data_IF_624165004101
#
_entry.id   IF_624165004101
#
_cell.length_a   1.000
_cell.length_b   1.000
_cell.length_c   1.000
_cell.angle_alpha   90.00
_cell.angle_beta   90.00
_cell.angle_gamma   90.00
#
_symmetry.space_group_name_H-M   'P 1'
#
loop_
_entity.id
_entity.type
_entity.pdbx_description
1 polymer ?
#
# COMPACT_ATOMS: atom_id res chain seq x y z
N UNK A 1 1.32 -69.36 -40.45
CA UNK A 1 2.39 -69.68 -40.37
C UNK A 1 3.17 -68.43 -38.73
N UNK A 2 2.73 -68.41 -38.14
CA UNK A 2 2.98 -69.29 -36.61
C UNK A 2 4.47 -69.10 -36.40
N UNK A 3 4.74 -68.33 -35.51
CA UNK A 3 5.31 -68.29 -34.37
C UNK A 3 5.47 -66.95 -33.42
N UNK A 4 5.18 -67.03 -32.34
CA UNK A 4 5.61 -66.26 -31.37
C UNK A 4 6.59 -67.16 -30.26
N UNK A 5 7.62 -66.99 -30.17
CA UNK A 5 8.11 -67.55 -28.53
C UNK A 5 8.69 -66.58 -28.10
N UNK A 6 8.35 -66.50 -26.74
CA UNK A 6 8.79 -66.46 -25.05
C UNK A 6 9.33 -64.99 -24.30
N UNK A 7 8.73 -65.07 -23.18
CA UNK A 7 8.55 -64.60 -22.21
C UNK A 7 10.01 -64.20 -20.86
N UNK A 8 9.96 -63.42 -20.44
CA UNK A 8 10.45 -63.77 -18.86
C UNK A 8 11.92 -62.84 -18.76
N UNK A 9 12.00 -61.96 -17.17
CA UNK A 9 10.90 -62.42 -15.97
C UNK A 9 11.52 -61.19 -14.99
N UNK A 10 10.47 -60.89 -14.35
CA UNK A 10 10.62 -60.56 -12.66
C UNK A 10 12.09 -60.45 -11.74
N UNK A 11 11.42 -59.41 -11.29
CA UNK A 11 11.84 -58.71 -9.99
C UNK A 11 13.25 -58.16 -9.20
N UNK A 12 13.19 -56.59 -8.30
CA UNK A 12 14.30 -56.84 -6.87
C UNK A 12 14.97 -55.68 -7.51
N UNK A 13 15.20 -54.22 -7.26
CA UNK A 13 15.23 -54.20 -5.83
C UNK A 13 16.12 -54.17 -5.11
N UNK A 14 16.17 -52.67 -5.24
CA UNK A 14 17.85 -52.22 -4.21
C UNK A 14 17.83 -50.74 -4.32
N UNK A 15 17.25 -50.59 -3.17
CA UNK A 15 17.77 -48.65 -2.35
C UNK A 15 19.17 -48.58 -2.27
N UNK A 16 19.76 -47.92 -3.53
CA UNK A 16 21.55 -47.63 -2.32
C UNK A 16 21.36 -46.40 -2.15
N UNK A 17 21.85 -45.68 -1.04
CA UNK A 17 21.97 -44.79 -0.07
C UNK A 17 22.72 -43.06 -1.01
N UNK A 18 21.63 -42.18 -1.38
CA UNK A 18 23.03 -41.05 -1.52
C UNK A 18 23.42 -40.93 -0.19
N UNK A 19 24.81 -40.66 -0.25
CA UNK A 19 25.59 -39.75 -0.02
C UNK A 19 25.17 -38.55 0.76
N UNK A 20 25.14 -38.51 2.15
CA UNK A 20 25.33 -36.62 2.37
C UNK A 20 26.57 -36.44 1.87
N UNK A 21 26.62 -35.34 1.34
CA UNK A 21 28.05 -34.13 1.26
C UNK A 21 28.08 -33.24 2.39
N UNK A 22 28.59 -33.39 3.56
CA UNK A 22 28.97 -32.70 4.79
C UNK A 22 29.37 -31.39 4.21
N UNK A 23 28.81 -30.47 4.21
CA UNK A 23 29.02 -28.76 4.32
C UNK A 23 30.09 -28.77 5.42
N UNK A 24 31.50 -28.06 5.44
CA UNK A 24 32.66 -27.49 5.78
C UNK A 24 31.58 -26.68 7.30
N UNK A 25 33.08 -27.52 8.30
CA UNK A 25 33.19 -26.72 9.24
C UNK A 25 34.21 -25.21 9.57
N UNK A 26 33.57 -24.19 9.10
CA UNK A 26 34.50 -23.22 9.34
C UNK A 26 35.18 -22.68 10.52
N UNK A 27 36.75 -22.73 10.61
CA UNK A 27 37.77 -22.80 11.85
C UNK A 27 37.43 -21.49 11.85
N UNK A 28 37.08 -21.44 13.69
CA UNK A 28 36.85 -19.85 14.25
C UNK A 28 38.78 -19.31 14.65
N UNK A 29 38.77 -18.43 13.89
CA UNK A 29 39.90 -17.85 13.98
C UNK A 29 40.10 -17.24 15.10
N UNK A 30 41.26 -17.24 15.97
CA UNK A 30 41.67 -16.25 17.43
C UNK A 30 41.08 -14.70 17.51
N UNK A 31 41.36 -14.02 16.02
CA UNK A 31 40.81 -12.55 16.11
C UNK A 31 39.07 -12.87 16.25
N UNK A 32 38.46 -13.72 15.92
CA UNK A 32 36.54 -13.54 16.30
C UNK A 32 36.61 -14.45 17.34
N UNK A 33 37.29 -14.66 18.67
CA UNK A 33 37.56 -14.75 19.88
C UNK A 33 37.23 -14.15 20.62
N UNK A 34 38.48 -13.27 20.07
CA UNK A 34 38.40 -11.87 20.94
C UNK A 34 37.16 -10.72 21.02
N UNK A 35 37.06 -10.32 19.59
CA UNK A 35 35.65 -9.47 19.65
C UNK A 35 34.18 -10.08 20.53
N UNK A 36 33.84 -11.40 20.52
CA UNK A 36 32.94 -11.44 21.78
C UNK A 36 33.36 -11.87 23.20
N UNK A 37 34.78 -11.15 23.11
CA UNK A 37 35.23 -11.00 24.81
C UNK A 37 34.85 -9.73 25.09
N UNK A 38 34.84 -8.75 24.31
CA UNK A 38 34.86 -7.46 24.38
C UNK A 38 33.39 -7.03 24.28
N UNK A 39 32.94 -7.56 23.55
CA UNK A 39 30.90 -7.23 23.79
C UNK A 39 30.29 -7.76 24.79
N UNK A 40 31.16 -8.59 25.90
CA UNK A 40 30.72 -8.78 27.09
C UNK A 40 31.27 -8.06 28.72
N UNK A 41 32.11 -6.55 28.01
CA UNK A 41 33.09 -5.80 29.03
C UNK A 41 32.23 -4.91 29.05
N UNK A 42 30.95 -4.34 28.49
CA UNK A 42 30.83 -2.73 28.26
C UNK A 42 28.84 -2.99 28.84
N UNK A 43 28.47 -4.09 29.70
CA UNK A 43 27.38 -4.21 30.62
C UNK A 43 27.72 -3.99 31.69
N UNK A 44 28.54 -3.49 32.08
CA UNK A 44 28.88 -2.77 33.44
C UNK A 44 29.07 -1.60 33.75
N UNK A 45 27.82 -0.71 33.96
CA UNK A 45 27.41 0.11 34.28
C UNK A 45 26.15 0.69 34.54
N UNK A 46 25.77 0.43 36.28
CA UNK A 46 24.18 0.55 36.82
C UNK A 46 23.95 2.32 36.56
N UNK A 47 23.23 2.75 36.18
CA UNK A 47 22.46 3.96 35.91
C UNK A 47 21.76 3.99 37.43
N UNK A 48 21.71 4.73 38.12
CA UNK A 48 20.47 4.80 39.51
C UNK A 48 19.44 5.69 38.85
N UNK A 49 18.62 5.28 39.22
CA UNK A 49 16.85 5.52 38.92
C UNK A 49 17.39 7.15 39.90
N UNK A 50 16.21 8.17 39.14
CA UNK A 50 16.25 9.61 39.74
C UNK A 50 15.17 9.49 41.07
N UNK A 51 15.62 9.90 41.96
CA UNK A 51 14.63 9.78 43.07
C UNK A 51 13.40 10.74 43.21
N UNK A 52 12.44 10.62 43.73
CA UNK A 52 11.05 11.22 43.89
C UNK A 52 10.99 12.00 44.86
N UNK A 53 10.80 13.33 44.96
CA UNK A 53 10.44 14.53 46.01
C UNK A 53 9.30 13.94 46.63
N UNK A 54 8.80 14.03 48.09
CA UNK A 54 7.78 13.29 48.85
C UNK A 54 6.74 14.27 49.05
N UNK A 55 5.40 13.64 49.08
CA UNK A 55 4.19 14.32 49.35
C UNK A 55 4.16 14.45 50.59
N UNK A 56 4.31 16.48 51.15
CA UNK A 56 4.07 16.92 52.07
C UNK A 56 2.43 17.30 52.21
N UNK A 57 1.39 16.48 53.07
CA UNK A 57 0.88 16.74 54.58
C UNK A 57 0.41 18.83 54.30
N UNK A 58 -0.86 18.28 54.28
CA UNK A 58 -1.95 18.43 55.13
C UNK A 58 -1.16 20.05 55.98
N UNK A 59 -2.09 21.34 55.89
CA UNK A 59 -2.77 22.47 56.84
C UNK A 59 -3.68 23.31 56.52
N UNK A 60 -4.69 23.62 57.58
CA UNK A 60 -6.02 24.36 57.08
C UNK A 60 -5.27 25.42 57.55
N UNK A 61 -6.40 26.93 57.03
CA UNK A 61 -7.52 27.64 57.31
C UNK A 61 -6.51 28.81 57.52
N UNK A 62 -7.59 30.19 57.53
CA UNK A 62 -7.60 31.56 57.60
C UNK A 62 -7.36 32.50 56.15
N UNK A 63 -8.22 33.61 55.99
CA UNK A 63 -7.20 34.59 56.14
C UNK A 63 -8.04 35.05 54.65
N UNK A 64 -9.82 35.88 54.81
CA UNK A 64 -9.82 37.13 54.47
C UNK A 64 -9.83 38.03 53.22
N UNK A 65 -10.35 38.47 52.20
CA UNK A 65 -10.99 39.47 51.59
C UNK A 65 -9.76 40.35 50.87
N UNK A 66 -9.49 40.79 49.61
CA UNK A 66 -9.95 41.69 48.61
C UNK A 66 -9.46 41.33 47.38
N UNK A 67 -10.70 41.75 46.47
CA UNK A 67 -10.94 43.38 46.06
C UNK A 67 -10.88 43.51 44.84
N UNK A 68 -10.23 42.73 44.20
CA UNK A 68 -9.60 43.64 42.86
C UNK A 68 -9.67 42.52 41.61
N UNK A 69 -10.34 41.59 41.39
CA UNK A 69 -10.58 40.83 40.03
C UNK A 69 -11.41 40.15 39.46
N UNK A 70 -12.42 41.37 39.02
CA UNK A 70 -13.64 41.31 38.09
C UNK A 70 -13.74 42.38 36.92
N UNK A 71 -12.64 42.83 36.42
CA UNK A 71 -12.55 43.26 35.14
C UNK A 71 -11.65 42.99 33.89
N UNK A 72 -10.97 41.81 34.01
CA UNK A 72 -9.68 41.13 33.14
C UNK A 72 -10.06 39.61 33.00
N UNK A 73 -10.91 39.20 32.61
CA UNK A 73 -11.62 38.12 32.44
C UNK A 73 -12.74 38.04 31.34
N UNK A 74 -13.11 38.96 30.80
CA UNK A 74 -13.77 39.44 29.50
C UNK A 74 -13.51 39.35 28.46
N UNK A 75 -12.29 39.87 28.55
CA UNK A 75 -11.62 40.16 26.78
C UNK A 75 -10.47 39.23 26.46
N UNK A 76 -10.34 37.74 27.03
CA UNK A 76 -9.00 36.70 26.46
C UNK A 76 -10.41 35.53 26.14
N UNK A 77 -11.76 35.73 26.40
CA UNK A 77 -12.31 34.66 25.60
C UNK A 77 -13.39 35.11 24.32
N UNK A 78 -12.74 35.84 23.25
CA UNK A 78 -13.00 36.23 22.36
C UNK A 78 -12.07 35.67 21.25
N UNK A 79 -11.15 35.03 21.29
CA UNK A 79 -10.46 34.41 20.17
C UNK A 79 -9.66 32.90 20.20
N UNK A 80 -10.65 32.20 20.52
CA UNK A 80 -10.76 30.64 20.39
C UNK A 80 -12.35 30.35 20.00
N UNK A 81 -11.96 30.21 19.09
CA UNK A 81 -13.42 29.51 18.49
C UNK A 81 -12.79 30.15 16.41
N UNK A 82 -11.71 29.66 16.02
CA UNK A 82 -12.35 29.12 14.33
C UNK A 82 -12.91 27.46 14.47
N UNK A 83 -14.19 27.77 14.36
CA UNK A 83 -15.03 26.57 14.13
C UNK A 83 -13.63 25.20 13.02
N UNK A 84 -13.74 24.46 13.21
CA UNK A 84 -13.19 23.27 12.89
C UNK A 84 -14.36 22.69 11.97
N UNK A 85 -14.65 23.36 10.83
CA UNK A 85 -15.47 23.40 9.62
C UNK A 85 -15.52 23.43 8.57
N UNK A 86 -13.93 23.46 8.02
CA UNK A 86 -13.20 23.13 6.67
C UNK A 86 -12.83 21.87 6.27
N UNK A 87 -12.37 21.28 7.45
CA UNK A 87 -11.68 20.15 7.01
C UNK A 87 -13.02 18.81 7.37
N UNK A 88 -14.29 19.21 7.79
CA UNK A 88 -15.35 18.01 7.31
C UNK A 88 -16.29 18.64 6.04
N UNK A 89 -15.80 20.39 5.70
CA UNK A 89 -16.54 20.44 4.12
C UNK A 89 -15.55 20.18 3.08
N UNK A 90 -14.32 19.80 3.24
CA UNK A 90 -13.97 19.61 2.03
C UNK A 90 -13.77 17.68 1.89
N UNK A 91 -14.05 16.85 3.05
CA UNK A 91 -14.42 15.71 2.67
C UNK A 91 -16.06 15.66 2.24
N UNK A 92 -16.62 16.07 2.48
CA UNK A 92 -18.29 15.79 2.38
C UNK A 92 -18.19 16.72 0.60
N UNK A 93 -17.20 17.85 0.26
CA UNK A 93 -16.84 18.31 -1.07
C UNK A 93 -16.43 17.15 -2.25
N UNK A 94 -15.49 16.32 -1.47
CA UNK A 94 -15.06 14.94 -2.00
C UNK A 94 -16.22 14.02 -2.61
N UNK A 95 -16.53 13.74 -1.30
CA UNK A 95 -17.72 13.24 -1.08
C UNK A 95 -19.03 12.52 -2.18
N UNK A 96 -19.34 14.44 -2.60
CA UNK A 96 -20.25 15.11 -3.45
C UNK A 96 -19.98 15.01 -4.92
N UNK A 97 -18.28 15.26 -4.93
CA UNK A 97 -18.04 15.03 -5.82
C UNK A 97 -18.25 13.70 -6.96
N UNK A 98 -17.76 13.00 -6.39
CA UNK A 98 -17.84 11.55 -6.41
C UNK A 98 -19.36 10.64 -6.34
N UNK A 99 -20.19 11.06 -6.11
CA UNK A 99 -21.86 10.61 -6.28
C UNK A 99 -22.40 11.14 -7.56
N UNK A 100 -22.21 12.35 -7.91
CA UNK A 100 -22.61 12.82 -9.59
C UNK A 100 -22.55 12.43 -10.32
N UNK A 101 -21.08 11.53 -10.41
CA UNK A 101 -20.25 11.35 -11.61
C UNK A 101 -20.71 9.73 -12.05
N UNK A 102 -21.87 9.33 -11.92
CA UNK A 102 -22.38 7.44 -11.95
C UNK A 102 -23.38 7.65 -13.06
N UNK A 103 -23.41 8.68 -14.26
CA UNK A 103 -24.28 7.81 -14.94
C UNK A 103 -24.20 8.33 -16.40
N UNK A 104 -23.53 7.85 -16.93
CA UNK A 104 -22.63 7.50 -18.31
C UNK A 104 -21.16 7.17 -18.51
N UNK A 105 -20.89 5.95 -18.62
CA UNK A 105 -19.74 5.74 -19.13
C UNK A 105 -20.05 6.15 -20.49
N UNK A 106 -19.51 7.39 -20.89
CA UNK A 106 -18.95 7.83 -22.23
C UNK A 106 -17.43 7.30 -22.38
N UNK A 107 -16.83 6.63 -23.20
CA UNK A 107 -15.47 5.67 -23.41
C UNK A 107 -14.44 7.14 -23.04
N UNK A 108 -13.93 7.47 -21.33
CA UNK A 108 -12.83 8.15 -21.40
C UNK A 108 -11.91 7.15 -22.42
N UNK A 109 -10.87 8.24 -22.78
CA UNK A 109 -9.53 7.82 -23.79
C UNK A 109 -8.88 6.56 -22.66
N UNK A 110 -8.23 6.17 -23.20
CA UNK A 110 -6.89 5.02 -22.76
C UNK A 110 -6.03 6.04 -21.46
N UNK A 111 -6.37 5.75 -20.20
CA UNK A 111 -6.47 7.04 -19.16
C UNK A 111 -4.48 6.66 -19.12
N UNK A 112 -4.11 5.41 -18.83
CA UNK A 112 -3.07 4.98 -18.06
C UNK A 112 -2.17 4.25 -19.68
N UNK A 113 -1.44 4.85 -20.48
CA UNK A 113 -1.00 5.15 -21.59
C UNK A 113 0.60 4.32 -21.84
N UNK A 114 1.25 3.69 -20.59
CA UNK A 114 2.57 2.90 -20.45
C UNK A 114 2.35 2.74 -19.03
N UNK A 115 3.36 1.59 -19.03
CA UNK A 115 3.91 1.30 -17.37
C UNK A 115 5.10 0.81 -17.61
N UNK A 116 6.22 0.96 -17.09
CA UNK A 116 7.53 0.58 -16.99
C UNK A 116 7.74 0.04 -15.50
N UNK A 117 8.01 -1.09 -15.86
CA UNK A 117 8.50 -1.87 -14.39
C UNK A 117 9.77 -1.80 -14.70
N UNK A 118 11.00 -1.38 -13.16
CA UNK A 118 12.31 -1.69 -13.22
C UNK A 118 12.81 -1.98 -12.10
N UNK A 119 13.63 -2.81 -11.95
CA UNK A 119 14.63 -3.39 -11.10
C UNK A 119 13.56 -4.41 -10.17
N UNK A 120 12.51 -4.86 -10.85
CA UNK A 120 11.78 -5.78 -9.82
C UNK A 120 12.72 -7.53 -9.73
N UNK A 121 11.45 -7.93 -8.92
CA UNK A 121 12.07 -9.44 -8.72
C UNK A 121 11.78 -10.20 -9.78
N UNK A 122 12.46 -11.04 -9.95
CA UNK A 122 12.66 -12.29 -11.46
C UNK A 122 12.04 -13.47 -10.57
N UNK A 123 11.02 -13.96 -11.62
CA UNK A 123 10.29 -15.17 -11.27
C UNK A 123 9.42 -16.24 -12.69
N UNK A 124 8.72 -17.10 -11.74
CA UNK A 124 8.10 -18.00 -12.67
C UNK A 124 6.73 -18.32 -11.53
N UNK A 125 5.75 -18.03 -12.68
CA UNK A 125 4.34 -18.60 -12.45
C UNK A 125 3.23 -18.92 -13.57
N UNK A 126 2.40 -19.76 -13.78
CA UNK A 126 1.81 -20.83 -13.77
C UNK A 126 0.87 -19.76 -15.28
N UNK A 127 0.16 -18.38 -14.87
CA UNK A 127 -0.57 -17.35 -15.35
C UNK A 127 0.23 -16.84 -16.53
N UNK A 128 1.87 -16.14 -15.79
CA UNK A 128 2.33 -14.89 -16.96
C UNK A 128 3.61 -15.77 -17.11
N UNK A 129 3.99 -17.06 -16.65
CA UNK A 129 5.57 -17.81 -17.06
C UNK A 129 6.62 -17.05 -16.30
N UNK A 130 7.95 -17.25 -17.10
CA UNK A 130 9.09 -16.60 -16.74
C UNK A 130 9.09 -14.83 -16.89
N UNK A 131 9.49 -14.21 -15.86
CA UNK A 131 9.23 -13.07 -15.73
C UNK A 131 10.88 -12.23 -15.08
N UNK A 132 11.44 -11.59 -14.83
CA UNK A 132 12.43 -10.84 -14.95
C UNK A 132 12.08 -9.38 -14.20
N UNK A 133 13.34 -8.83 -13.59
CA UNK A 133 12.99 -7.59 -13.11
C UNK A 133 12.48 -6.55 -14.25
N UNK A 134 12.88 -6.24 -15.37
CA UNK A 134 12.05 -4.86 -16.23
C UNK A 134 10.83 -5.82 -16.77
N UNK A 135 9.62 -7.04 -16.54
CA UNK A 135 8.96 -7.16 -17.28
C UNK A 135 8.02 -6.29 -16.71
N UNK A 136 6.97 -5.61 -17.87
CA UNK A 136 6.50 -4.47 -17.76
C UNK A 136 4.81 -5.28 -16.89
N UNK A 137 3.91 -4.47 -16.39
CA UNK A 137 2.83 -4.83 -15.68
C UNK A 137 1.84 -4.59 -16.67
N UNK A 138 0.76 -5.62 -17.08
CA UNK A 138 -0.48 -5.25 -17.69
C UNK A 138 -1.10 -3.97 -17.18
N UNK A 139 -2.09 -2.96 -17.88
CA UNK A 139 -3.14 -2.33 -17.42
C UNK A 139 -4.54 -3.41 -17.70
N UNK A 140 -5.07 -2.89 -16.37
CA UNK A 140 -6.45 -3.66 -16.16
C UNK A 140 -7.89 -3.17 -16.11
N UNK A 141 -9.11 -3.62 -16.15
CA UNK A 141 -10.21 -2.77 -15.25
C UNK A 141 -10.37 -3.76 -14.07
N UNK A 142 -11.00 -2.80 -13.43
CA UNK A 142 -11.14 -2.72 -11.66
C UNK A 142 -12.39 -2.90 -12.06
N UNK A 143 -12.38 -4.88 -11.51
CA UNK A 143 -13.73 -5.31 -11.59
C UNK A 143 -13.38 -6.78 -10.06
N UNK A 144 -14.72 -6.96 -9.87
CA UNK A 144 -14.52 -8.38 -9.26
C UNK A 144 -14.34 -9.31 -9.96
N UNK A 145 -13.64 -10.30 -9.72
CA UNK A 145 -12.99 -11.50 -9.98
C UNK A 145 -11.79 -11.51 -10.72
N UNK A 146 -11.49 -10.38 -11.42
CA UNK A 146 -10.29 -9.65 -11.80
C UNK A 146 -8.94 -9.68 -11.20
N UNK A 147 -7.91 -10.03 -11.49
CA UNK A 147 -6.57 -10.61 -11.16
C UNK A 147 -5.98 -9.63 -10.54
N UNK A 148 -5.61 -8.93 -9.02
CA UNK A 148 -5.07 -7.80 -8.74
C UNK A 148 -3.50 -7.67 -8.94
N UNK A 149 -2.49 -8.98 -9.23
CA UNK A 149 -1.29 -8.89 -9.46
C UNK A 149 -1.01 -9.75 -10.94
N UNK A 150 0.13 -9.16 -11.42
CA UNK A 150 0.42 -10.42 -12.51
C UNK A 150 1.48 -11.46 -12.24
N UNK A 151 1.45 -11.80 -11.44
CA UNK A 151 2.27 -12.95 -10.56
C UNK A 151 1.71 -13.95 -9.34
N UNK A 152 0.26 -12.94 -9.22
CA UNK A 152 -0.39 -13.89 -8.23
C UNK A 152 -2.07 -14.02 -8.55
N UNK A 153 -2.67 -15.20 -8.72
CA UNK A 153 -3.97 -15.34 -8.84
C UNK A 153 -5.10 -14.96 -8.01
N UNK A 154 -4.31 -13.84 -7.44
CA UNK A 154 -5.60 -13.03 -6.67
C UNK A 154 -6.25 -12.40 -7.20
N UNK A 155 -7.87 -12.49 -6.93
CA UNK A 155 -8.90 -11.95 -7.69
C UNK A 155 -9.52 -10.55 -6.49
N UNK A 156 -10.09 -9.83 -7.07
CA UNK A 156 -10.36 -8.13 -6.32
C UNK A 156 -11.87 -9.09 -5.81
N UNK A 157 -12.35 -8.46 -5.21
CA UNK A 157 -13.68 -8.32 -4.40
C UNK A 157 -14.33 -7.71 -4.19
N UNK A 158 -15.34 -7.65 -3.66
CA UNK A 158 -16.57 -6.40 -3.15
C UNK A 158 -16.28 -4.99 -3.47
N UNK A 159 -15.75 -4.66 -5.08
CA UNK A 159 -15.32 -3.51 -5.70
C UNK A 159 -15.78 -2.09 -5.66
N UNK A 160 -16.17 -1.05 -4.66
CA UNK A 160 -16.71 -0.47 -4.49
C UNK A 160 -17.07 0.50 -5.90
N UNK A 161 -18.70 0.43 -5.98
CA UNK A 161 -19.08 0.97 -7.52
C UNK A 161 -18.12 2.53 -7.75
N UNK A 162 -17.62 3.49 -7.14
CA UNK A 162 -17.16 4.26 -7.50
C UNK A 162 -15.89 4.10 -8.29
N UNK A 163 -15.19 2.70 -7.76
CA UNK A 163 -13.59 2.43 -8.91
C UNK A 163 -14.04 0.75 -9.63
N UNK A 164 -15.20 0.86 -9.82
CA UNK A 164 -15.43 -0.33 -11.01
C UNK A 164 -15.95 0.64 -12.34
N UNK A 165 -14.83 -0.06 -13.40
CA UNK A 165 -14.62 0.08 -14.46
C UNK A 165 -13.22 1.03 -14.38
N UNK A 166 -12.48 1.30 -13.23
CA UNK A 166 -11.62 1.84 -13.63
C UNK A 166 -10.32 1.57 -13.73
N UNK A 167 -9.03 1.87 -14.35
CA UNK A 167 -7.91 1.62 -14.94
C UNK A 167 -7.09 1.06 -13.93
N UNK A 168 -6.29 0.22 -13.65
CA UNK A 168 -5.33 -0.63 -12.90
C UNK A 168 -4.13 -0.98 -13.32
N UNK A 169 -3.01 -1.17 -13.03
CA UNK A 169 -1.33 -1.95 -12.95
C UNK A 169 -2.01 -2.98 -12.55
N UNK A 170 -1.70 -3.87 -13.10
CA UNK A 170 -1.76 -5.14 -12.57
C UNK A 170 -0.21 -5.14 -11.86
N UNK A 171 0.09 -4.62 -10.69
CA UNK A 171 1.74 -5.16 -10.43
C UNK A 171 2.07 -6.12 -10.00
N UNK A 172 3.30 -6.68 -10.06
CA UNK A 172 3.79 -7.80 -9.29
C UNK A 172 3.97 -7.86 -7.17
N UNK A 173 3.18 -8.77 -6.79
CA UNK A 173 3.19 -9.09 -6.12
C UNK A 173 4.07 -9.26 -5.08
N UNK A 174 5.61 -10.10 -5.87
CA UNK A 174 6.54 -10.26 -5.05
C UNK A 174 7.53 -9.35 -4.93
N UNK A 175 7.37 -8.38 -5.55
CA UNK A 175 7.78 -7.05 -5.42
C UNK A 175 7.54 -6.39 -3.65
N UNK A 176 7.13 -7.00 -3.03
CA UNK A 176 6.87 -6.75 -1.77
C UNK A 176 7.87 -6.61 -0.97
N UNK A 177 8.93 -7.85 -1.33
CA UNK A 177 10.10 -8.19 -0.01
C UNK A 177 10.81 -7.47 -0.19
N UNK A 178 10.71 -6.89 0.84
CA UNK A 178 11.95 -5.87 0.73
C UNK A 178 13.74 -6.25 0.92
N UNK A 179 14.60 -5.36 0.35
CA UNK A 179 15.68 -5.43 0.26
C UNK A 179 16.68 -5.98 -0.43
N UNK A 180 15.80 -6.76 -1.37
CA UNK A 180 16.62 -7.58 -2.46
C UNK A 180 16.45 -6.22 -3.91
N UNK A 181 15.79 -5.62 -4.02
CA UNK A 181 15.68 -4.87 -5.30
C UNK A 181 15.11 -3.04 -4.93
N UNK A 182 15.44 -2.07 -5.37
CA UNK A 182 15.04 -0.96 -5.35
C UNK A 182 13.98 -0.94 -6.52
N UNK A 183 12.76 -1.76 -6.76
CA UNK A 183 11.91 -1.49 -7.62
C UNK A 183 10.93 -0.32 -7.95
N UNK A 184 10.44 -0.12 -8.97
CA UNK A 184 10.48 1.12 -9.83
C UNK A 184 8.92 0.84 -10.37
N UNK A 185 8.06 1.30 -10.90
CA UNK A 185 6.86 1.55 -11.63
C UNK A 185 6.82 2.83 -12.06
N UNK A 186 6.63 3.30 -13.26
CA UNK A 186 7.04 4.39 -13.79
C UNK A 186 5.55 4.62 -15.03
N UNK A 187 4.48 5.26 -14.64
CA UNK A 187 2.93 5.48 -15.16
C UNK A 187 3.34 6.53 -16.14
N UNK A 188 2.56 6.25 -17.41
CA UNK A 188 2.42 7.31 -17.82
C UNK A 188 0.95 7.50 -18.03
N UNK A 189 0.77 8.61 -17.71
CA UNK A 189 -0.37 9.39 -17.73
C UNK A 189 -0.93 9.76 -19.02
N UNK A 190 -1.91 9.70 -19.97
CA UNK A 190 -2.45 10.34 -21.33
C UNK A 190 -2.52 11.28 -21.14
N UNK A 191 -3.53 11.44 -19.62
CA UNK A 191 -4.69 12.44 -19.63
C UNK A 191 -4.78 12.82 -18.28
N UNK A 192 -5.45 14.15 -17.61
CA UNK A 192 -5.37 14.30 -16.07
C UNK A 192 -6.35 13.03 -15.76
N UNK A 193 -6.09 12.63 -14.58
CA UNK A 193 -6.63 11.67 -13.71
C UNK A 193 -6.73 11.62 -12.62
N UNK A 194 -7.77 11.46 -11.59
CA UNK A 194 -7.65 11.00 -10.00
C UNK A 194 -6.38 9.53 -10.30
N UNK A 195 -5.76 9.68 -10.11
CA UNK A 195 -4.78 8.72 -9.23
C UNK A 195 -5.00 7.95 -8.02
N UNK A 196 -5.36 6.65 -7.83
CA UNK A 196 -5.60 5.92 -6.66
C UNK A 196 -4.47 4.67 -6.21
N UNK A 197 -3.54 4.64 -5.11
CA UNK A 197 -2.89 3.70 -5.06
C UNK A 197 -3.52 2.74 -3.73
N UNK A 198 -3.57 1.66 -3.42
CA UNK A 198 -3.79 1.48 -2.36
C UNK A 198 -2.53 0.23 -1.52
N UNK A 199 -3.08 0.43 0.11
CA UNK A 199 -2.40 0.05 0.98
C UNK A 199 -2.67 -1.35 1.79
N UNK A 200 -2.00 -2.38 1.95
CA UNK A 200 -2.48 -3.10 2.54
C UNK A 200 -2.99 -2.59 3.88
N UNK A 201 -3.93 -3.17 4.79
CA UNK A 201 -4.52 -2.33 5.96
C UNK A 201 -3.31 -2.80 7.17
N UNK A 202 -2.73 -3.86 7.08
CA UNK A 202 -1.54 -4.44 8.00
C UNK A 202 -0.49 -3.70 8.33
N UNK A 203 -0.41 -2.79 7.25
CA UNK A 203 0.67 -1.43 7.54
C UNK A 203 0.04 -0.39 8.10
N UNK A 204 0.73 0.11 9.52
CA UNK A 204 2.22 -0.16 9.80
C UNK A 204 1.95 -1.55 10.89
N UNK A 205 1.00 -1.85 11.59
CA UNK A 205 0.79 -2.83 12.48
C UNK A 205 1.64 -3.79 12.50
N UNK A 206 1.90 -4.27 11.15
CA UNK A 206 2.92 -5.80 10.91
C UNK A 206 3.91 -5.51 9.79
N UNK A 207 3.93 -4.37 9.61
CA UNK A 207 5.30 -3.56 8.94
C UNK A 207 5.92 -3.03 9.67
N UNK A 208 7.52 -2.62 10.28
CA UNK A 208 7.94 -1.77 11.09
C UNK A 208 9.65 -2.69 10.79
N UNK A 209 10.40 -3.00 9.57
CA UNK A 209 11.75 -3.56 9.48
C UNK A 209 12.41 -2.51 10.74
N UNK A 210 12.14 -1.25 10.74
CA UNK A 210 13.02 0.01 11.60
C UNK A 210 12.74 0.80 12.26
N UNK A 211 11.07 0.46 12.37
CA UNK A 211 10.27 2.34 12.58
C UNK A 211 9.86 3.42 11.68
N UNK A 212 9.62 3.00 10.79
CA UNK A 212 10.55 4.39 9.90
C UNK A 212 8.85 4.64 9.33
N UNK A 213 7.76 3.82 9.07
CA UNK A 213 6.66 4.29 9.35
C UNK A 213 5.48 4.31 10.45
N UNK A 214 5.25 5.49 10.33
CA UNK A 214 4.23 5.22 11.71
C UNK A 214 2.65 5.41 11.44
N UNK A 215 2.28 5.15 10.34
CA UNK A 215 1.12 5.49 9.77
C UNK A 215 1.24 4.82 8.52
N UNK A 216 0.04 3.94 8.08
CA UNK A 216 -0.35 4.01 6.17
C UNK A 216 0.15 5.57 5.31
N UNK A 217 -0.40 6.73 5.82
CA UNK A 217 0.16 7.67 5.36
C UNK A 217 2.03 7.86 4.65
N UNK A 218 2.53 7.61 5.84
CA UNK A 218 4.13 7.44 5.69
C UNK A 218 4.41 6.45 4.43
N UNK A 219 3.69 5.04 4.15
CA UNK A 219 4.07 4.18 3.09
C UNK A 219 3.92 5.31 1.85
N UNK A 220 2.23 5.58 2.08
CA UNK A 220 1.76 6.24 0.80
C UNK A 220 2.92 7.26 0.26
N UNK A 221 3.31 8.09 1.12
CA UNK A 221 4.33 9.35 0.82
C UNK A 221 5.60 8.48 0.50
N UNK A 222 6.13 7.63 1.39
CA UNK A 222 7.47 6.65 0.76
C UNK A 222 6.98 6.20 -0.95
N UNK A 223 5.84 6.05 -1.27
CA UNK A 223 5.91 5.25 -2.59
C UNK A 223 5.97 6.37 -3.78
N UNK A 224 4.85 7.44 -3.29
CA UNK A 224 5.12 8.82 -4.56
C UNK A 224 6.17 9.70 -4.12
N UNK A 225 6.98 9.67 -3.35
CA UNK A 225 7.97 10.41 -2.57
C UNK A 225 8.70 10.89 -4.12
N UNK A 226 8.68 10.13 -5.02
CA UNK A 226 9.37 11.05 -6.56
C UNK A 226 8.93 11.95 -7.18
N UNK A 227 7.66 12.60 -6.91
CA UNK A 227 7.15 13.36 -7.48
C UNK A 227 5.75 14.10 -7.03
N UNK A 228 5.82 13.44 -5.80
CA UNK A 228 4.63 14.29 -5.06
C UNK A 228 5.00 14.36 -3.59
N UNK A 229 4.80 15.39 -2.89
CA UNK A 229 4.86 16.11 -1.22
C UNK A 229 4.24 15.22 -0.42
N UNK A 230 4.81 15.16 0.86
CA UNK A 230 4.11 14.54 1.84
C UNK A 230 2.36 14.65 1.89
N UNK A 231 1.64 13.95 1.76
CA UNK A 231 0.12 14.35 2.36
C UNK A 231 -0.98 14.66 0.66
N UNK A 232 0.22 14.60 -0.15
CA UNK A 232 -0.80 15.18 -1.61
C UNK A 232 -1.70 14.13 -2.12
N UNK A 233 -1.18 12.35 -1.08
CA UNK A 233 -2.28 11.48 -1.99
C UNK A 233 -3.15 11.23 -0.40
N UNK A 234 -4.12 11.42 -0.51
CA UNK A 234 -5.15 11.42 0.63
C UNK A 234 -5.80 10.05 0.96
N UNK A 235 -6.10 10.00 2.16
CA UNK A 235 -7.46 8.63 2.37
C UNK A 235 -8.62 8.86 1.95
N UNK A 236 -9.15 8.15 1.00
CA UNK A 236 -10.19 8.40 0.25
C UNK A 236 -11.98 7.66 1.27
N UNK A 237 -11.41 7.03 2.19
CA UNK A 237 -12.25 6.52 2.65
C UNK A 237 -13.11 4.83 1.91
N UNK A 238 -12.66 4.84 1.18
CA UNK A 238 -12.79 3.49 -0.06
C UNK A 238 -12.00 2.28 0.45
N UNK A 239 -12.41 0.88 0.67
CA UNK A 239 -11.63 -0.16 0.59
C UNK A 239 -11.59 -1.05 -0.72
N UNK A 240 -10.63 -1.68 -1.23
CA UNK A 240 -10.70 -2.56 -2.38
C UNK A 240 -10.27 -4.32 -0.94
N UNK A 241 -10.67 -5.36 -1.67
CA UNK A 241 -10.44 -6.08 -0.95
C UNK A 241 -9.80 -7.31 -2.22
N UNK A 242 -8.38 -7.90 -1.59
CA UNK A 242 -7.88 -8.87 -2.31
C UNK A 242 -8.31 -10.40 -1.62
N UNK A 243 -8.80 -11.34 -2.51
CA UNK A 243 -9.26 -12.73 -2.22
C UNK A 243 -7.84 -13.23 -2.43
N UNK A 244 -6.77 -13.56 -1.20
CA UNK A 244 -5.85 -14.36 -0.72
C UNK A 244 -6.00 -16.35 -1.47
N UNK A 245 -7.51 -16.50 -0.51
CA UNK A 245 -7.32 -17.88 -0.89
C UNK A 245 -8.80 -18.29 -1.64
N UNK A 246 -8.80 -19.39 -2.46
CA UNK A 246 -9.85 -19.55 -3.44
C UNK A 246 -11.19 -19.98 -2.83
N UNK A 247 -11.12 -20.61 -1.58
CA UNK A 247 -12.28 -20.63 -0.43
C UNK A 247 -12.87 -19.31 0.36
N UNK A 248 -12.46 -17.94 -0.27
CA UNK A 248 -13.32 -16.98 0.35
C UNK A 248 -13.05 -16.36 2.09
N UNK A 249 -12.23 -17.59 2.93
CA UNK A 249 -12.46 -16.97 3.93
C UNK A 249 -11.25 -16.23 4.19
N UNK A 250 -10.35 -15.75 3.33
CA UNK A 250 -9.49 -14.60 3.23
C UNK A 250 -9.38 -13.79 2.52
N UNK A 251 -10.36 -13.17 2.93
CA UNK A 251 -9.99 -11.19 2.16
C UNK A 251 -9.51 -10.45 2.96
N UNK A 252 -8.44 -9.50 1.91
CA UNK A 252 -7.59 -8.34 2.74
C UNK A 252 -7.91 -7.42 2.19
N UNK A 253 -8.20 -6.67 3.15
CA UNK A 253 -8.36 -5.04 2.92
C UNK A 253 -7.69 -3.85 2.43
N UNK A 254 -7.16 -3.30 1.56
CA UNK A 254 -6.34 -2.52 1.34
C UNK A 254 -7.49 -1.12 1.42
N UNK A 255 -6.75 0.00 2.68
CA UNK A 255 -7.37 1.44 1.82
C UNK A 255 -6.85 1.92 0.33
N UNK A 256 -7.48 2.86 0.25
CA UNK A 256 -7.36 3.99 -1.31
C UNK A 256 -6.99 5.07 -1.12
N UNK A 257 -6.53 5.62 -1.25
CA UNK A 257 -5.64 7.11 -1.30
C UNK A 257 -5.39 7.51 -2.36
N UNK A 258 -5.92 8.81 -3.40
CA UNK A 258 -5.56 9.34 -4.31
C UNK A 258 -5.30 10.79 -4.65
N UNK A 259 -4.98 11.13 -5.32
CA UNK A 259 -4.80 12.52 -6.07
C UNK A 259 -5.26 12.83 -7.58
N UNK A 260 -5.24 13.95 -7.43
CA UNK A 260 -5.77 14.22 -9.08
C UNK A 260 -4.34 14.91 -9.52
N UNK A 261 -3.91 13.89 -10.80
CA UNK A 261 -2.17 14.13 -11.20
C UNK A 261 -2.84 14.70 -12.97
N UNK A 262 -2.58 15.71 -13.49
CA UNK A 262 -2.19 16.16 -14.69
C UNK A 262 -1.51 14.70 -15.85
N UNK A 263 -1.70 15.10 -16.79
CA UNK A 263 -0.93 14.00 -17.99
C UNK A 263 0.34 14.23 -17.74
N UNK A 264 0.99 13.13 -17.79
CA UNK A 264 2.10 12.93 -17.77
C UNK A 264 3.29 11.95 -16.87
N UNK A 265 4.02 11.35 -16.65
CA UNK A 265 5.08 10.86 -16.47
C UNK A 265 5.07 10.51 -15.15
N UNK A 266 5.27 9.45 -14.15
CA UNK A 266 4.64 9.03 -12.87
C UNK A 266 5.51 8.19 -12.40
N UNK A 267 7.17 7.83 -11.38
CA UNK A 267 7.40 6.93 -11.19
C UNK A 267 7.05 6.86 -9.62
N UNK A 268 6.65 5.68 -9.12
CA UNK A 268 6.14 5.32 -7.96
C UNK A 268 7.23 4.50 -7.70
N UNK A 269 7.82 4.34 -6.19
CA UNK A 269 9.08 3.38 -5.78
C UNK A 269 8.52 2.48 -4.93
N UNK A 270 9.07 1.81 -4.31
CA UNK A 270 9.17 0.22 -3.75
C UNK A 270 8.19 0.55 -2.65
N UNK A 271 7.44 -0.94 -1.78
CA UNK A 271 6.89 -0.81 -0.98
C UNK A 271 7.53 -2.08 0.04
N UNK A 272 8.53 -1.72 0.31
CA UNK A 272 8.90 -3.36 0.75
C UNK A 272 8.40 -3.50 2.54
N UNK A 273 7.44 -4.34 2.56
CA UNK A 273 6.70 -4.05 3.57
C UNK A 273 6.36 -6.20 4.02
N UNK A 274 6.96 -6.82 2.77
CA UNK A 274 6.01 -8.23 3.51
C UNK A 274 4.85 -8.41 2.72
N UNK A 275 3.85 -7.54 3.03
CA UNK A 275 2.50 -7.21 3.06
C UNK A 275 1.92 -7.47 1.12
N UNK A 276 1.08 -7.31 0.99
CA UNK A 276 0.73 -7.15 -0.46
C UNK A 276 1.00 -5.63 -1.03
N UNK A 277 1.87 -5.98 -2.65
CA UNK A 277 2.22 -4.91 -2.92
C UNK A 277 0.80 -3.82 -3.30
N UNK A 278 1.51 -2.64 -3.51
CA UNK A 278 0.09 -1.52 -3.77
C UNK A 278 -0.21 -1.64 -5.01
N UNK A 279 -1.22 -1.53 -5.43
CA UNK A 279 -1.80 -1.10 -6.89
C UNK A 279 -1.95 0.16 -7.16
N UNK A 280 -1.98 0.73 -8.36
CA UNK A 280 -1.95 2.11 -9.40
C UNK A 280 -3.62 1.65 -10.05
N UNK A 281 -3.90 3.09 -9.90
CA UNK A 281 -5.58 2.63 -10.41
C UNK A 281 -5.65 4.47 -11.03
N UNK A 282 -6.10 4.85 -11.83
CA UNK A 282 -6.59 5.74 -12.41
C UNK A 282 -8.36 5.77 -13.04
N UNK A 283 -8.59 6.67 -12.00
CA UNK A 283 -10.35 7.26 -12.66
C UNK A 283 -10.19 8.39 -13.33
N UNK A 284 -11.13 8.46 -14.17
CA UNK A 284 -11.61 9.86 -15.30
C UNK A 284 -11.81 10.98 -14.49
N UNK A 285 -11.53 12.05 -14.55
CA UNK A 285 -11.68 13.76 -13.71
C UNK A 285 -13.29 13.15 -13.44
N UNK A 286 -14.19 13.79 -12.57
CA UNK A 286 -15.45 14.16 -12.69
C UNK A 286 -15.96 15.37 -14.28
N UNK A 287 -15.21 16.13 -14.25
CA UNK A 287 -15.66 17.46 -14.97
C UNK A 287 -15.93 16.64 -16.15
N UNK A 288 -14.45 15.57 -17.01
CA UNK A 288 -15.22 14.76 -18.43
C UNK A 288 -16.39 13.97 -18.24
N UNK A 289 -17.05 13.91 -17.08
CA UNK A 289 -17.87 12.99 -17.21
C UNK A 289 -19.00 14.05 -16.87
N UNK A 290 -19.20 15.32 -16.46
CA UNK A 290 -20.21 16.13 -16.67
C UNK A 290 -20.06 16.99 -18.37
N UNK A 291 -19.31 17.04 -18.83
CA UNK A 291 -18.91 17.69 -20.17
C UNK A 291 -19.73 16.33 -20.98
N UNK A 292 -19.59 15.14 -20.88
CA UNK A 292 -19.84 14.22 -21.66
C UNK A 292 -21.40 14.01 -21.74
N UNK A 293 -21.66 14.05 -20.19
CA UNK A 293 -23.13 13.67 -20.02
C UNK A 293 -24.38 15.11 -20.53
N UNK A 294 -23.43 16.42 -20.07
CA UNK A 294 -24.12 17.47 -20.77
C UNK A 294 -24.04 17.46 -22.45
N UNK A 295 -22.67 17.26 -22.79
CA UNK A 295 -23.03 17.16 -24.49
C UNK A 295 -23.73 16.14 -25.40
N UNK A 296 -23.72 15.05 -24.58
CA UNK A 296 -24.96 13.90 -25.00
C UNK A 296 -26.28 14.75 -24.57
N UNK A 297 -26.78 15.17 -24.00
CA UNK A 297 -28.10 15.69 -23.37
C UNK A 297 -28.26 16.91 -24.29
N UNK A 298 -27.73 17.59 -25.00
CA UNK A 298 -27.82 18.61 -26.09
C UNK A 298 -28.43 17.78 -27.11
N UNK A 299 -27.13 17.24 -27.40
CA UNK A 299 -27.53 16.59 -29.11
C UNK A 299 -29.08 15.77 -29.16
N UNK A 300 -29.27 15.58 -27.76
CA UNK A 300 -30.82 14.35 -27.86
C UNK A 300 -31.77 15.43 -28.22
N UNK A 301 -31.61 16.51 -28.20
CA UNK A 301 -32.81 17.80 -27.68
C UNK A 301 -32.63 18.46 -28.73
N UNK A 302 -31.46 18.35 -29.80
CA UNK A 302 -31.11 19.12 -31.67
C UNK A 302 -31.95 17.99 -32.20
N UNK A 303 -32.24 16.77 -31.82
CA UNK A 303 -32.63 15.93 -32.86
C UNK A 303 -34.26 15.53 -32.60
N UNK A 304 -35.09 15.76 -31.95
CA UNK A 304 -36.78 16.38 -31.65
C UNK A 304 -37.31 17.40 -32.07
#
# INVERSE_FOLDING_TARGET
>A
MMDTIDAGGRRGGGYTGARRSRAGGGEITPANRQMMQDARRVEGVRVRAPKQPPLCGSCREFGVASGEARHRQADARKRASKPCSEENSMKKVLVLALVLAVSGIASAGVLIGAVDRSNGQSGDRAWIGVFDGNTDPIVGTLADGQYVFMDREYPWVNTPAQLAGAEYVLTFNTDKNGGETDVTYTVTLNVAAMVAITIDDRIPAEWNSDGAFATQQDAVDAVVAAFAAPGTFQDTGLDLFIREKADGSVDRQMSVYAAMLPAGVYTFGSQDSGKNFYSIGAIPEPASMLLLGLGGLALIRRRR
#
